data_IF_880236044541
#
_entry.id   IF_880236044541
#
_cell.length_a   1.000
_cell.length_b   1.000
_cell.length_c   1.000
_cell.angle_alpha   90.00
_cell.angle_beta   90.00
_cell.angle_gamma   90.00
#
_symmetry.space_group_name_H-M   'P 1'
#
loop_
_entity.id
_entity.type
_entity.pdbx_description
1 polymer ?
#
# COMPACT_ATOMS: atom_id res chain seq x y z
N UNK A 1 -29.64 17.29 15.75
CA UNK A 1 -28.89 16.31 15.06
C UNK A 1 -27.76 15.85 16.02
N UNK A 2 -27.97 14.45 16.19
CA UNK A 2 -27.21 13.50 16.92
C UNK A 2 -25.53 13.76 16.13
N UNK A 3 -24.44 13.44 16.96
CA UNK A 3 -22.80 13.52 16.52
C UNK A 3 -23.15 11.82 17.09
N UNK A 4 -22.29 11.07 15.91
CA UNK A 4 -22.26 10.01 16.13
C UNK A 4 -20.33 10.06 16.17
N UNK A 5 -20.07 8.60 16.75
CA UNK A 5 -18.48 8.82 16.80
C UNK A 5 -18.09 7.16 15.47
N UNK A 6 -16.82 7.56 15.09
CA UNK A 6 -16.40 6.34 14.24
C UNK A 6 -14.82 6.48 14.78
N UNK A 7 -13.99 4.90 15.13
CA UNK A 7 -13.08 4.69 15.09
C UNK A 7 -12.30 3.44 14.79
N UNK A 8 -11.34 3.11 14.01
CA UNK A 8 -10.78 2.13 13.85
C UNK A 8 -9.58 2.04 14.00
N UNK A 9 -8.70 1.05 14.27
CA UNK A 9 -7.57 0.39 14.72
C UNK A 9 -7.35 -0.61 14.34
N UNK A 10 -6.10 -1.12 13.77
CA UNK A 10 -5.62 -2.13 12.80
C UNK A 10 -4.19 -2.35 14.26
N UNK A 11 -3.63 -3.89 14.16
CA UNK A 11 -2.50 -3.89 14.68
C UNK A 11 -2.23 -5.27 13.23
N UNK A 12 -1.02 -4.81 13.25
CA UNK A 12 -0.40 -6.16 12.03
C UNK A 12 1.13 -6.72 12.49
N UNK A 13 1.20 -8.08 12.32
CA UNK A 13 2.29 -8.96 12.26
C UNK A 13 3.01 -9.40 10.95
N UNK A 14 4.06 -8.84 10.58
CA UNK A 14 4.40 -9.28 9.12
C UNK A 14 5.55 -9.96 9.53
N UNK A 15 5.79 -10.72 8.37
CA UNK A 15 6.99 -11.73 8.07
C UNK A 15 7.42 -12.34 6.70
N UNK A 16 8.31 -11.58 6.41
CA UNK A 16 9.19 -11.85 4.80
C UNK A 16 10.22 -12.37 4.85
N UNK A 17 10.36 -13.25 3.61
CA UNK A 17 11.89 -14.34 3.43
C UNK A 17 12.23 -14.26 1.90
N UNK A 18 13.34 -14.40 1.43
CA UNK A 18 13.98 -14.62 0.53
C UNK A 18 14.04 -16.52 0.18
N UNK A 19 12.96 -17.01 -0.65
CA UNK A 19 12.54 -18.56 -0.85
C UNK A 19 13.89 -18.29 -1.56
N UNK A 20 14.59 -18.02 -2.83
CA UNK A 20 15.49 -17.91 -3.53
C UNK A 20 16.11 -16.73 -3.60
N UNK A 21 17.17 -16.89 -4.70
CA UNK A 21 17.85 -15.24 -4.79
C UNK A 21 16.66 -14.34 -5.56
N UNK A 22 15.76 -14.90 -6.23
CA UNK A 22 15.34 -13.91 -7.13
C UNK A 22 13.65 -14.41 -6.80
N UNK A 23 13.20 -15.44 -5.94
CA UNK A 23 11.55 -15.28 -5.04
C UNK A 23 11.44 -14.79 -3.48
N UNK A 24 10.74 -13.79 -3.27
CA UNK A 24 10.69 -13.34 -1.91
C UNK A 24 8.83 -14.03 -1.22
N UNK A 25 9.00 -14.29 -0.52
CA UNK A 25 7.82 -14.77 -0.14
C UNK A 25 7.18 -13.36 1.00
N UNK A 26 6.60 -13.01 1.03
CA UNK A 26 5.44 -12.25 2.85
C UNK A 26 4.27 -12.78 2.97
N UNK A 27 4.26 -12.66 4.32
CA UNK A 27 2.67 -13.11 4.76
C UNK A 27 2.80 -11.72 5.96
N UNK A 28 1.56 -11.36 6.34
CA UNK A 28 0.92 -10.50 7.32
C UNK A 28 -0.16 -10.96 7.84
N UNK A 29 -0.50 -11.19 9.40
CA UNK A 29 -1.59 -11.32 10.17
C UNK A 29 -1.72 -9.99 10.55
N UNK A 30 -3.12 -9.62 10.64
CA UNK A 30 -3.81 -8.15 11.20
C UNK A 30 -4.67 -8.86 11.53
N UNK A 31 -5.38 -7.59 12.93
CA UNK A 31 -6.30 -7.35 13.56
C UNK A 31 -6.68 -6.10 13.32
N UNK A 32 -8.26 -6.11 12.73
CA UNK A 32 -8.99 -4.72 12.98
C UNK A 32 -9.70 -4.87 13.40
N UNK A 33 -10.23 -3.64 14.31
CA UNK A 33 -11.19 -3.53 14.98
C UNK A 33 -12.05 -1.96 14.51
N UNK A 34 -13.07 -1.79 13.96
CA UNK A 34 -14.19 -0.86 14.05
C UNK A 34 -15.19 -0.87 14.88
N UNK A 35 -15.32 0.78 15.16
CA UNK A 35 -16.45 1.21 16.19
C UNK A 35 -17.27 2.36 15.47
N UNK A 36 -18.51 2.23 15.23
CA UNK A 36 -18.98 3.68 14.84
C UNK A 36 -20.57 3.27 15.52
N UNK A 37 -20.25 4.70 16.63
CA UNK A 37 -21.28 4.40 17.58
C UNK A 37 -21.23 3.61 18.59
N UNK A 38 -22.08 2.78 18.52
CA UNK A 38 -22.57 1.71 19.48
C UNK A 38 -22.30 0.23 19.12
N UNK A 39 -21.75 0.36 17.65
CA UNK A 39 -21.80 -0.82 17.31
C UNK A 39 -19.73 -1.09 16.71
N UNK A 40 -19.58 -2.43 17.20
CA UNK A 40 -18.29 -2.76 17.06
C UNK A 40 -18.02 -4.06 16.54
N UNK A 41 -17.17 -4.32 14.99
CA UNK A 41 -17.02 -5.20 14.14
C UNK A 41 -15.28 -5.65 14.69
N UNK A 42 -15.11 -6.82 14.74
CA UNK A 42 -13.64 -6.92 14.98
C UNK A 42 -13.35 -8.43 14.08
N UNK A 43 -11.99 -8.46 13.44
CA UNK A 43 -11.52 -9.48 12.27
C UNK A 43 -9.95 -9.43 11.93
N UNK A 44 -9.71 -10.47 11.60
CA UNK A 44 -8.38 -11.33 11.39
C UNK A 44 -8.54 -11.60 9.97
N UNK A 45 -7.39 -10.63 9.85
CA UNK A 45 -7.36 -10.93 7.98
C UNK A 45 -5.62 -11.40 7.84
N UNK A 46 -5.76 -11.90 7.01
CA UNK A 46 -4.04 -12.81 6.18
C UNK A 46 -3.64 -11.26 5.17
N UNK A 47 -2.66 -11.10 4.80
CA UNK A 47 -2.07 -10.78 3.57
C UNK A 47 -0.86 -11.62 3.08
N UNK A 48 -1.07 -11.70 1.84
CA UNK A 48 0.38 -12.57 1.32
C UNK A 48 0.65 -12.09 0.03
N UNK A 49 2.14 -12.17 0.07
CA UNK A 49 3.08 -11.30 -1.03
C UNK A 49 4.07 -12.35 -1.77
N UNK A 50 4.31 -12.28 -2.82
CA UNK A 50 5.39 -12.91 -3.68
C UNK A 50 5.53 -12.08 -4.24
N UNK A 51 7.15 -11.82 -4.45
CA UNK A 51 7.90 -10.93 -5.24
C UNK A 51 9.19 -11.74 -6.03
N UNK A 52 9.02 -11.60 -7.58
CA UNK A 52 9.85 -12.25 -8.21
C UNK A 52 10.72 -11.37 -9.30
N UNK A 53 12.02 -11.52 -8.92
CA UNK A 53 13.22 -10.96 -9.81
C UNK A 53 13.46 -11.65 -11.05
N UNK A 54 12.95 -11.48 -12.86
CA UNK A 54 13.03 -11.64 -13.05
C UNK A 54 14.61 -12.02 -13.77
N UNK A 55 15.67 -11.57 -13.70
CA UNK A 55 16.97 -11.54 -14.16
C UNK A 55 16.78 -10.45 -15.51
N UNK A 56 15.76 -10.20 -15.68
CA UNK A 56 16.22 -8.50 -16.85
C UNK A 56 15.90 -7.35 -16.60
N UNK A 57 17.13 -7.07 -16.40
CA UNK A 57 17.36 -5.97 -15.98
C UNK A 57 17.34 -5.96 -14.78
N UNK A 58 16.03 -4.98 -14.52
CA UNK A 58 15.93 -4.52 -12.66
C UNK A 58 13.89 -4.89 -12.68
N UNK A 59 13.79 -5.72 -13.87
CA UNK A 59 12.26 -6.27 -13.31
C UNK A 59 11.83 -7.13 -13.10
N UNK A 60 10.67 -6.66 -11.97
CA UNK A 60 10.36 -7.55 -10.76
C UNK A 60 8.58 -7.77 -11.11
N UNK A 61 8.20 -8.82 -10.62
CA UNK A 61 6.91 -9.01 -11.08
C UNK A 61 6.32 -9.45 -9.54
N UNK A 62 5.57 -8.80 -8.93
CA UNK A 62 4.83 -9.24 -7.61
C UNK A 62 3.45 -9.62 -7.57
N UNK A 63 3.05 -10.29 -6.71
CA UNK A 63 1.24 -10.73 -6.76
C UNK A 63 1.16 -10.46 -5.03
N UNK A 64 -0.10 -10.03 -4.77
CA UNK A 64 -0.60 -9.68 -3.33
C UNK A 64 -1.76 -10.01 -3.50
N UNK A 65 -2.03 -10.71 -2.63
CA UNK A 65 -3.31 -10.99 -1.83
C UNK A 65 -3.42 -10.45 -0.29
N UNK A 66 -4.46 -9.65 -0.21
CA UNK A 66 -5.06 -8.37 0.71
C UNK A 66 -6.47 -8.80 1.60
N UNK A 67 -6.01 -8.28 2.29
CA UNK A 67 -7.25 -8.44 3.28
C UNK A 67 -8.06 -10.10 3.20
N UNK A 68 -7.12 -11.14 3.43
CA UNK A 68 -8.35 -12.51 3.00
C UNK A 68 -8.70 -12.70 4.94
N UNK A 69 -9.63 -12.86 5.16
CA UNK A 69 -10.20 -13.09 6.30
C UNK A 69 -11.99 -13.78 5.98
N UNK A 70 -12.04 -14.05 6.95
CA UNK A 70 -13.73 -14.53 7.13
C UNK A 70 -14.52 -13.12 7.28
N UNK A 71 -16.16 -13.56 6.93
CA UNK A 71 -17.10 -12.61 7.30
C UNK A 71 -17.18 -11.91 8.53
N UNK A 72 -17.69 -10.76 8.33
CA UNK A 72 -17.31 -10.19 9.74
C UNK A 72 -19.15 -9.92 9.94
N UNK A 73 -19.64 -9.80 11.12
CA UNK A 73 -20.90 -9.72 11.53
C UNK A 73 -21.04 -7.85 12.39
N UNK A 74 -21.78 -7.18 11.69
CA UNK A 74 -21.94 -5.47 12.11
C UNK A 74 -23.70 -5.61 12.26
N UNK A 75 -24.24 -4.97 13.27
CA UNK A 75 -24.95 -5.25 13.72
C UNK A 75 -26.37 -6.32 13.42
N UNK A 76 -26.10 -7.71 13.24
CA UNK A 76 -26.85 -8.84 12.98
C UNK A 76 -26.52 -8.62 11.16
N UNK A 77 -25.79 -7.73 10.61
CA UNK A 77 -25.78 -8.37 9.28
C UNK A 77 -24.33 -9.19 8.92
N UNK A 78 -24.10 -9.71 8.33
CA UNK A 78 -23.00 -10.42 7.55
C UNK A 78 -22.28 -9.51 6.60
N UNK A 79 -20.89 -9.39 6.58
CA UNK A 79 -20.60 -8.77 5.05
C UNK A 79 -19.05 -9.67 4.74
N UNK A 80 -18.81 -9.40 3.87
CA UNK A 80 -17.70 -9.74 3.32
C UNK A 80 -16.54 -8.64 3.27
N UNK A 81 -15.41 -8.95 3.92
CA UNK A 81 -14.16 -7.79 4.18
C UNK A 81 -13.77 -7.75 2.55
N UNK A 82 -13.16 -6.34 2.19
CA UNK A 82 -12.88 -6.17 1.01
C UNK A 82 -11.49 -6.34 0.59
N UNK A 83 -11.22 -7.75 0.23
CA UNK A 83 -10.30 -8.83 -0.40
C UNK A 83 -9.74 -7.80 -1.43
N UNK A 84 -8.43 -7.88 -1.84
CA UNK A 84 -7.78 -7.59 -3.06
C UNK A 84 -6.70 -8.52 -3.58
N UNK A 85 -6.92 -8.89 -4.82
CA UNK A 85 -5.51 -9.71 -5.61
C UNK A 85 -5.40 -8.28 -6.39
N UNK A 86 -3.41 -8.51 -5.93
CA UNK A 86 -3.04 -7.31 -7.24
C UNK A 86 -1.97 -8.21 -7.69
N UNK A 87 -2.20 -8.02 -9.05
CA UNK A 87 -0.65 -8.22 -9.68
C UNK A 87 0.14 -7.02 -10.61
N UNK A 88 1.28 -7.05 -10.11
CA UNK A 88 2.34 -5.81 -10.22
C UNK A 88 3.82 -6.13 -11.51
N UNK A 89 3.78 -5.38 -12.19
CA UNK A 89 5.21 -5.26 -12.32
C UNK A 89 5.63 -4.11 -12.20
N UNK A 90 7.12 -3.89 -11.68
CA UNK A 90 8.08 -2.59 -11.66
C UNK A 90 9.40 -2.94 -12.43
N UNK A 91 10.13 -2.00 -12.05
CA UNK A 91 11.27 -1.69 -12.86
C UNK A 91 12.03 -0.16 -13.02
N UNK A 92 13.35 -0.04 -12.50
CA UNK A 92 14.64 1.10 -12.81
C UNK A 92 14.21 1.44 -14.20
N UNK A 93 13.59 2.37 -14.79
CA UNK A 93 14.17 2.69 -16.37
C UNK A 93 15.25 3.62 -16.44
N UNK A 94 15.90 4.40 -15.16
CA UNK A 94 16.72 5.21 -14.63
C UNK A 94 17.77 4.79 -13.66
N UNK A 95 19.14 4.78 -13.39
CA UNK A 95 19.60 4.08 -12.07
C UNK A 95 19.39 2.46 -11.89
N UNK A 96 19.51 2.81 -10.06
CA UNK A 96 19.28 1.38 -10.02
C UNK A 96 18.68 1.80 -8.21
N UNK A 97 18.28 0.90 -7.79
CA UNK A 97 17.26 1.34 -6.51
C UNK A 97 18.62 1.74 -5.25
N UNK A 98 19.72 0.90 -5.29
CA UNK A 98 21.10 1.46 -4.67
C UNK A 98 21.47 2.55 -4.69
N UNK A 99 21.19 2.94 -6.03
CA UNK A 99 21.60 4.64 -6.51
C UNK A 99 21.50 5.98 -6.00
N UNK A 100 22.47 6.59 -5.61
CA UNK A 100 22.17 7.81 -5.44
C UNK A 100 20.64 9.20 -6.16
N UNK A 101 20.68 8.32 -7.29
CA UNK A 101 18.92 9.18 -8.40
C UNK A 101 18.51 7.81 -9.04
N UNK A 102 17.74 7.64 -8.78
CA UNK A 102 17.18 6.69 -9.76
C UNK A 102 15.26 7.16 -10.52
N UNK A 103 14.72 6.47 -11.32
CA UNK A 103 13.29 6.23 -11.93
C UNK A 103 12.96 5.14 -11.82
N UNK A 104 11.94 4.89 -11.08
CA UNK A 104 10.78 3.73 -11.13
C UNK A 104 9.39 3.75 -12.15
N UNK A 105 9.07 2.85 -12.49
CA UNK A 105 7.56 2.38 -13.10
C UNK A 105 7.16 1.53 -12.51
N UNK A 106 5.54 1.37 -12.02
CA UNK A 106 4.98 0.72 -11.21
C UNK A 106 3.86 0.47 -12.21
N UNK A 107 3.24 -0.69 -12.52
CA UNK A 107 1.81 -1.29 -13.28
C UNK A 107 1.51 -1.87 -12.50
N UNK A 108 0.31 -1.75 -12.13
CA UNK A 108 -0.49 -2.63 -11.00
C UNK A 108 -1.85 -2.89 -11.92
N UNK A 109 -2.61 -4.23 -11.91
CA UNK A 109 -4.06 -4.69 -12.31
C UNK A 109 -4.20 -5.13 -10.41
N UNK A 110 -5.46 -4.18 -10.15
CA UNK A 110 -6.54 -4.69 -9.04
C UNK A 110 -7.66 -5.53 -9.21
N UNK A 111 -7.49 -6.47 -8.72
CA UNK A 111 -8.68 -7.46 -8.96
C UNK A 111 -9.73 -7.14 -7.55
N UNK A 112 -10.64 -6.26 -6.76
CA UNK A 112 -11.36 -6.12 -5.68
C UNK A 112 -12.26 -7.30 -6.04
N UNK A 113 -12.52 -7.68 -4.60
CA UNK A 113 -14.05 -8.56 -4.37
C UNK A 113 -15.47 -7.99 -4.94
N UNK A 114 -15.41 -7.01 -4.67
CA UNK A 114 -16.60 -5.91 -4.18
C UNK A 114 -16.91 -5.05 -5.25
N UNK A 115 -15.66 -4.70 -6.22
CA UNK A 115 -15.74 -3.39 -7.31
C UNK A 115 -15.17 -4.38 -8.96
N UNK A 116 -15.22 -3.26 -9.68
CA UNK A 116 -14.98 -3.84 -11.02
C UNK A 116 -13.22 -4.06 -10.70
N UNK A 117 -12.19 -3.77 -11.85
CA UNK A 117 -11.25 -4.05 -12.08
C UNK A 117 -10.44 -2.94 -12.28
N UNK A 118 -8.99 -2.50 -11.31
CA UNK A 118 -8.95 -1.18 -11.57
C UNK A 118 -7.16 -1.24 -12.14
N UNK A 119 -6.91 -0.56 -12.97
CA UNK A 119 -5.58 -0.22 -13.47
C UNK A 119 -5.08 0.91 -12.67
N UNK A 120 -3.28 0.88 -12.07
CA UNK A 120 -2.89 1.86 -11.29
C UNK A 120 -1.32 1.96 -12.48
N UNK A 121 -1.08 3.11 -12.67
CA UNK A 121 0.28 2.95 -13.26
C UNK A 121 1.07 4.25 -12.28
N UNK A 122 2.30 4.02 -11.56
CA UNK A 122 2.82 4.54 -11.00
C UNK A 122 4.39 5.25 -11.31
N UNK A 123 5.04 6.05 -10.43
CA UNK A 123 6.41 6.60 -10.72
C UNK A 123 6.80 6.82 -9.44
N UNK A 124 7.77 6.75 -9.58
CA UNK A 124 9.30 7.01 -7.92
C UNK A 124 10.29 7.09 -8.86
N UNK A 125 10.80 8.75 -8.19
CA UNK A 125 11.84 9.14 -8.27
C UNK A 125 12.82 9.53 -6.92
N UNK A 126 14.01 9.20 -6.89
CA UNK A 126 14.69 8.99 -5.86
C UNK A 126 15.85 10.70 -6.41
N UNK A 127 16.30 11.23 -5.57
CA UNK A 127 17.04 12.35 -5.68
C UNK A 127 17.74 12.30 -4.87
N UNK A 128 19.18 12.73 -5.14
CA UNK A 128 20.38 13.25 -3.92
C UNK A 128 20.20 12.17 -2.75
N UNK A 129 19.98 10.66 -3.12
CA UNK A 129 19.85 9.91 -1.80
C UNK A 129 18.87 10.30 -0.95
N UNK A 130 18.02 11.57 -0.80
CA UNK A 130 17.41 11.65 0.63
C UNK A 130 15.89 12.18 0.18
N UNK A 131 15.45 12.46 -0.49
CA UNK A 131 14.67 13.07 -1.98
C UNK A 131 14.13 11.96 -2.52
N UNK A 132 12.29 12.09 -2.61
CA UNK A 132 11.62 11.01 -2.91
C UNK A 132 10.14 12.06 -3.84
N UNK A 133 10.01 11.81 -4.76
CA UNK A 133 9.45 12.32 -5.85
C UNK A 133 8.33 11.13 -6.11
N UNK A 134 6.74 11.23 -6.23
CA UNK A 134 5.86 9.96 -6.62
C UNK A 134 4.90 10.63 -7.51
N UNK A 135 4.49 9.90 -8.53
CA UNK A 135 3.16 10.10 -8.86
C UNK A 135 2.66 9.05 -9.41
N UNK A 136 1.16 9.31 -9.26
CA UNK A 136 0.56 8.12 -9.86
C UNK A 136 -1.22 8.23 -10.02
N UNK A 137 -1.65 7.30 -10.90
CA UNK A 137 -2.81 7.38 -11.89
C UNK A 137 -3.14 6.22 -11.88
N UNK A 138 -5.10 6.35 -10.97
CA UNK A 138 -5.74 5.11 -10.75
C UNK A 138 -6.91 5.33 -12.18
N UNK A 139 -6.58 4.21 -12.74
CA UNK A 139 -8.14 3.93 -13.83
C UNK A 139 -8.94 3.45 -13.47
N UNK A 140 -10.07 3.67 -14.12
CA UNK A 140 -11.27 2.70 -13.72
C UNK A 140 -11.92 3.04 -12.29
N UNK A 141 -11.58 4.59 -11.88
CA UNK A 141 -12.13 4.38 -10.21
C UNK A 141 -12.85 5.92 -11.00
N UNK A 142 -13.82 6.58 -10.35
CA UNK A 142 -14.92 7.63 -11.27
C UNK A 142 -14.26 8.95 -10.46
N UNK A 143 -13.89 8.56 -9.49
CA UNK A 143 -13.71 10.18 -7.79
C UNK A 143 -11.96 10.27 -7.70
N UNK A 144 -11.17 9.39 -8.13
CA UNK A 144 -9.96 9.59 -7.03
C UNK A 144 -8.88 8.84 -8.23
N UNK A 145 -8.54 10.16 -9.26
CA UNK A 145 -7.71 9.10 -10.11
C UNK A 145 -6.02 10.10 -10.07
N UNK A 146 -5.93 11.23 -9.62
CA UNK A 146 -4.57 11.73 -9.29
C UNK A 146 -3.72 11.39 -7.94
N UNK A 147 -2.37 10.70 -7.97
CA UNK A 147 -1.63 10.39 -6.49
C UNK A 147 -0.36 11.25 -6.37
N UNK A 148 -0.24 12.56 -5.52
CA UNK A 148 1.45 12.81 -5.57
C UNK A 148 1.71 12.53 -3.98
N UNK A 149 3.12 12.21 -4.02
CA UNK A 149 3.78 11.57 -3.07
C UNK A 149 5.05 12.35 -3.06
N UNK A 150 5.46 13.01 -1.63
CA UNK A 150 7.01 13.63 -1.34
C UNK A 150 7.41 12.71 -0.16
N UNK A 151 8.92 12.33 -0.05
CA UNK A 151 9.54 11.74 0.67
C UNK A 151 10.93 12.09 1.52
N UNK A 152 11.41 11.98 2.12
CA UNK A 152 13.04 12.19 2.97
C UNK A 152 13.26 11.23 3.48
N UNK A 153 14.42 11.12 3.34
CA UNK A 153 15.07 10.14 4.62
C UNK A 153 16.30 10.85 4.73
N UNK A 154 16.66 10.51 6.65
CA UNK A 154 17.62 11.05 6.98
C UNK A 154 18.09 10.54 8.15
N UNK A 155 19.64 10.44 8.66
CA UNK A 155 20.45 9.77 9.60
C UNK A 155 20.07 10.44 10.75
N UNK A 156 19.60 10.39 11.65
CA UNK A 156 19.99 10.68 13.10
C UNK A 156 20.43 9.51 14.27
N UNK A 157 21.37 9.50 15.03
CA UNK A 157 21.60 8.85 16.15
C UNK A 157 21.97 7.79 15.36
N UNK A 158 22.69 7.25 14.19
CA UNK A 158 23.12 6.13 13.30
C UNK A 158 21.52 5.56 13.32
N UNK A 159 20.32 6.02 13.25
CA UNK A 159 19.14 5.23 12.62
C UNK A 159 18.79 5.97 11.50
N UNK A 160 18.20 5.21 10.55
CA UNK A 160 17.80 6.17 9.51
C UNK A 160 15.78 5.85 9.70
N UNK A 161 15.59 7.37 9.27
CA UNK A 161 14.41 8.14 9.52
C UNK A 161 14.10 8.06 7.81
N UNK A 162 12.88 7.68 7.84
CA UNK A 162 11.88 8.12 6.62
C UNK A 162 10.81 8.87 6.72
N UNK A 163 10.57 9.97 6.45
CA UNK A 163 9.21 10.82 6.23
C UNK A 163 8.76 10.62 5.30
N UNK A 164 7.38 10.45 4.44
CA UNK A 164 6.57 10.67 3.57
C UNK A 164 5.21 11.36 3.65
N UNK A 165 4.97 12.14 3.02
CA UNK A 165 3.64 12.61 2.48
C UNK A 165 2.89 12.11 1.59
N UNK A 166 2.12 11.86 1.45
CA UNK A 166 1.02 11.87 -0.13
C UNK A 166 -0.57 12.62 0.05
N UNK A 167 -0.63 13.21 -1.18
CA UNK A 167 -1.79 13.37 -1.57
C UNK A 167 -3.05 13.08 -2.33
N UNK A 168 -3.86 12.89 -2.38
CA UNK A 168 -4.60 11.89 -3.48
C UNK A 168 -5.95 13.18 -3.17
N UNK A 169 -6.16 13.23 -4.78
CA UNK A 169 -7.43 13.75 -4.89
C UNK A 169 -8.81 12.95 -5.45
N UNK A 170 -9.77 13.64 -4.42
CA UNK A 170 -11.21 13.59 -4.72
C UNK A 170 -12.06 14.14 -5.81
N UNK A 171 -12.72 14.04 -6.14
CA UNK A 171 -14.02 14.97 -7.23
C UNK A 171 -15.20 15.72 -6.36
N UNK A 172 -15.15 14.60 -5.44
CA UNK A 172 -16.95 14.94 -4.71
C UNK A 172 -16.21 15.25 -2.92
N UNK A 173 -15.26 14.61 -2.37
CA UNK A 173 -14.95 14.37 -1.20
C UNK A 173 -13.36 15.64 -1.06
N UNK A 174 -13.49 16.23 0.43
CA UNK A 174 -12.27 16.66 0.37
C UNK A 174 -10.98 16.27 0.70
N UNK A 175 -9.70 16.58 -0.04
CA UNK A 175 -8.56 16.06 -0.37
C UNK A 175 -7.73 15.01 0.51
N UNK A 176 -7.77 14.15 0.26
CA UNK A 176 -6.90 13.03 1.30
C UNK A 176 -5.42 13.50 1.39
N UNK A 177 -4.72 13.90 2.43
CA UNK A 177 -3.66 14.13 3.16
C UNK A 177 -2.66 12.87 4.13
N UNK A 178 -2.17 12.73 4.08
CA UNK A 178 -1.54 10.99 4.79
C UNK A 178 0.01 11.39 4.85
N UNK A 179 0.31 11.03 6.03
CA UNK A 179 1.91 11.60 6.95
C UNK A 179 2.11 9.97 7.17
N UNK A 180 3.51 9.49 7.00
CA UNK A 180 4.27 8.99 7.49
C UNK A 180 5.36 9.11 8.07
N UNK A 181 5.74 7.98 9.23
CA UNK A 181 7.08 8.65 10.06
C UNK A 181 6.91 7.06 10.22
N UNK A 182 8.65 6.16 9.67
CA UNK A 182 9.43 5.08 9.66
C UNK A 182 10.40 5.66 10.03
N UNK A 183 11.09 4.11 11.13
CA UNK A 183 12.59 4.00 11.40
C UNK A 183 13.10 2.61 11.29
N UNK A 184 14.35 2.33 10.69
CA UNK A 184 14.62 1.35 10.60
C UNK A 184 15.76 1.17 11.87
N UNK A 185 15.56 -0.07 12.63
CA UNK A 185 16.57 -0.68 13.83
C UNK A 185 17.26 -1.16 13.52
#
# INVERSE_FOLDING_TARGET
>A
LGTYSANALAVGLAYSRYLTYDFTFGAMLKYARETIDSHTADNVLLDLGFVYNTGIGSLRIGTFLKNFGLESEYADEQFKMPQRLVLGISGEVLGSLEAANYLSIYLEAVHPNDAAEHIHLGMESKLINALYLRGGYKFGYDHENVTLGLGTEFIFRARQFRFDMSYMNHEYLEQTLRYSLSMEL
#
